data_IF_527785540548
#
_entry.id   IF_527785540548
#
_cell.length_a   1.000
_cell.length_b   1.000
_cell.length_c   1.000
_cell.angle_alpha   90.00
_cell.angle_beta   90.00
_cell.angle_gamma   90.00
#
_symmetry.space_group_name_H-M   'P 1'
#
loop_
_entity.id
_entity.type
_entity.pdbx_description
1 polymer ?
#
# COMPACT_ATOMS: atom_id res chain seq x y z
N UNK A 1 -23.68 18.52 20.87
CA UNK A 1 -23.45 17.81 19.21
C UNK A 1 -23.52 19.11 18.76
N UNK A 2 -24.33 20.22 18.94
CA UNK A 2 -24.52 21.48 18.19
C UNK A 2 -23.04 22.23 17.88
N UNK A 3 -22.29 22.78 19.27
CA UNK A 3 -21.03 23.12 18.89
C UNK A 3 -20.16 22.71 17.83
N UNK A 4 -19.65 21.04 17.79
CA UNK A 4 -18.91 21.02 17.17
C UNK A 4 -19.77 21.10 15.24
N UNK A 5 -20.95 20.53 15.25
CA UNK A 5 -21.77 20.91 14.25
C UNK A 5 -21.03 22.01 13.60
N UNK A 6 -21.25 23.50 14.36
CA UNK A 6 -21.16 24.76 14.27
C UNK A 6 -19.29 24.97 13.96
N UNK A 7 -18.28 24.04 14.46
CA UNK A 7 -17.21 24.36 13.88
C UNK A 7 -16.43 23.57 12.43
N UNK A 8 -17.54 22.32 12.55
CA UNK A 8 -16.87 21.46 11.23
C UNK A 8 -17.67 21.49 9.92
N UNK A 9 -18.73 22.15 10.25
CA UNK A 9 -20.04 22.14 9.38
C UNK A 9 -20.64 21.20 9.03
N UNK A 10 -21.79 21.12 8.93
CA UNK A 10 -22.70 19.58 8.13
C UNK A 10 -22.90 19.45 6.85
N UNK A 11 -23.18 18.36 6.68
CA UNK A 11 -23.07 17.72 4.75
C UNK A 11 -24.34 18.58 4.28
N UNK A 12 -23.57 18.30 2.89
CA UNK A 12 -24.46 19.63 2.16
C UNK A 12 -24.70 20.80 2.07
N UNK A 13 -23.83 21.55 3.38
CA UNK A 13 -23.54 22.90 3.48
C UNK A 13 -22.58 23.33 2.13
N UNK A 14 -22.35 24.85 1.99
CA UNK A 14 -21.41 25.61 1.82
C UNK A 14 -20.36 25.61 2.79
N UNK A 15 -19.42 24.99 3.07
CA UNK A 15 -18.37 24.73 3.72
C UNK A 15 -17.47 26.06 3.80
N UNK A 16 -17.21 26.84 4.30
CA UNK A 16 -16.98 28.31 4.72
C UNK A 16 -14.98 27.82 5.08
N UNK A 17 -14.34 28.79 4.31
CA UNK A 17 -12.51 28.53 4.21
C UNK A 17 -12.28 28.18 5.57
N UNK A 18 -12.61 28.84 6.96
CA UNK A 18 -12.50 28.34 8.48
C UNK A 18 -12.66 26.97 8.50
N UNK A 19 -14.30 26.56 7.84
CA UNK A 19 -14.30 24.91 8.57
C UNK A 19 -13.56 23.96 8.06
N UNK A 20 -13.65 24.67 6.40
CA UNK A 20 -12.23 23.75 5.42
C UNK A 20 -11.11 23.85 6.63
N UNK A 21 -10.01 24.66 6.59
CA UNK A 21 -9.20 24.56 7.24
C UNK A 21 -8.59 23.92 8.53
N UNK A 22 -10.12 24.06 9.14
CA UNK A 22 -9.97 23.28 10.58
C UNK A 22 -10.01 21.65 10.33
N UNK A 23 -11.18 21.62 9.10
CA UNK A 23 -10.82 20.09 8.97
C UNK A 23 -10.04 19.50 8.39
N UNK A 24 -8.96 20.63 7.69
CA UNK A 24 -7.65 20.00 6.75
C UNK A 24 -6.54 19.74 8.03
N UNK A 25 -6.71 20.61 9.12
CA UNK A 25 -5.91 20.33 10.26
C UNK A 25 -6.27 18.72 11.27
N UNK A 26 -7.37 18.66 11.18
CA UNK A 26 -7.94 17.42 11.60
C UNK A 26 -7.36 16.36 11.18
N UNK A 27 -7.65 16.42 9.71
CA UNK A 27 -7.56 15.18 9.12
C UNK A 27 -5.84 15.20 8.88
N UNK A 28 -5.11 16.13 8.99
CA UNK A 28 -3.47 16.32 9.02
C UNK A 28 -2.93 15.29 10.23
N UNK A 29 -3.82 16.07 11.38
CA UNK A 29 -3.09 15.33 12.75
C UNK A 29 -3.47 14.05 12.72
N UNK A 30 -5.12 13.47 12.25
CA UNK A 30 -4.55 12.27 12.18
C UNK A 30 -4.06 11.23 11.05
N UNK A 31 -3.91 12.04 9.77
CA UNK A 31 -2.84 11.51 8.87
C UNK A 31 -1.37 10.95 9.43
N UNK A 32 -1.15 12.02 10.41
CA UNK A 32 0.28 11.81 11.06
C UNK A 32 0.33 10.89 12.21
N UNK A 33 -0.88 10.43 12.81
CA UNK A 33 -0.93 9.40 13.74
C UNK A 33 -1.08 8.14 12.89
N UNK A 34 -2.15 8.27 11.99
CA UNK A 34 -2.11 6.58 11.05
C UNK A 34 -0.66 6.43 10.72
N UNK A 35 -0.06 7.33 10.05
CA UNK A 35 1.46 6.87 9.79
C UNK A 35 2.05 6.75 10.95
N UNK A 36 2.47 7.31 12.27
CA UNK A 36 3.32 6.98 12.92
C UNK A 36 2.99 5.34 13.65
N UNK A 37 1.46 5.10 13.86
CA UNK A 37 1.01 4.09 14.45
C UNK A 37 1.04 2.63 13.52
N UNK A 38 0.75 2.83 12.73
CA UNK A 38 0.77 2.24 11.10
C UNK A 38 1.86 1.54 10.29
N UNK A 39 2.76 2.59 10.76
CA UNK A 39 4.43 2.62 10.10
C UNK A 39 5.46 1.55 10.59
N UNK A 40 5.19 0.67 11.13
CA UNK A 40 6.45 -0.34 11.77
C UNK A 40 7.08 -1.16 10.66
N UNK A 41 6.28 -0.60 9.42
CA UNK A 41 6.90 -1.32 8.43
C UNK A 41 6.92 -1.13 7.03
N UNK A 42 6.21 0.30 6.92
CA UNK A 42 5.80 0.98 5.66
C UNK A 42 6.82 1.57 4.85
N UNK A 43 7.78 2.22 5.38
CA UNK A 43 8.98 2.64 4.76
C UNK A 43 10.39 2.13 3.81
N UNK A 44 9.67 0.78 2.92
CA UNK A 44 10.87 0.36 2.16
C UNK A 44 9.68 -0.39 1.34
N UNK A 45 8.85 -1.65 1.37
CA UNK A 45 8.41 -2.16 0.57
C UNK A 45 6.92 -2.22 0.45
N UNK A 46 6.02 -1.46 0.49
CA UNK A 46 4.17 -1.82 0.20
C UNK A 46 4.07 -2.94 -0.94
N UNK A 47 3.04 -3.34 -0.34
CA UNK A 47 2.52 -4.34 -0.79
C UNK A 47 1.11 -3.80 -1.53
N UNK A 48 0.59 -4.70 -3.07
CA UNK A 48 -0.80 -4.29 -3.32
C UNK A 48 -2.13 -3.87 -2.26
N UNK A 49 -2.13 -4.52 -1.59
CA UNK A 49 -2.60 -4.12 0.01
C UNK A 49 -3.07 -2.91 0.30
N UNK A 50 -1.39 -2.73 0.84
CA UNK A 50 -1.20 -1.41 1.43
C UNK A 50 -1.16 -0.04 0.54
N UNK A 51 -1.23 -0.38 -0.96
CA UNK A 51 -1.79 0.63 -1.86
C UNK A 51 -3.13 1.40 -1.80
N UNK A 52 -3.71 0.14 -1.86
CA UNK A 52 -5.12 -0.01 -1.92
C UNK A 52 -6.04 0.45 -0.83
N UNK A 53 -5.31 0.02 0.26
CA UNK A 53 -5.77 1.08 1.65
C UNK A 53 -5.69 2.55 1.86
N UNK A 54 -3.94 2.90 1.11
CA UNK A 54 -3.69 4.29 1.04
C UNK A 54 -5.09 5.02 -0.09
N UNK A 55 -5.38 4.48 -0.83
CA UNK A 55 -5.84 5.36 -1.98
C UNK A 55 -6.96 5.23 -1.49
N UNK A 56 -8.07 3.91 -0.75
CA UNK A 56 -9.63 4.38 -0.08
C UNK A 56 -9.12 4.67 1.25
N UNK A 57 -8.36 5.20 2.23
CA UNK A 57 -8.00 6.23 3.26
C UNK A 57 -7.88 7.30 2.45
N UNK A 58 -7.38 7.95 1.26
CA UNK A 58 -6.98 9.16 0.99
C UNK A 58 -8.54 9.73 -0.34
N UNK A 59 -9.39 8.93 -0.28
CA UNK A 59 -10.84 9.07 -1.22
C UNK A 59 -11.50 9.26 0.24
N UNK A 60 -11.58 8.68 1.21
CA UNK A 60 -11.86 8.94 2.05
C UNK A 60 -11.93 10.40 2.64
N UNK A 61 -10.86 10.37 3.43
CA UNK A 61 -10.22 11.53 4.19
C UNK A 61 -10.68 13.27 2.94
N UNK A 62 -10.48 13.02 1.76
CA UNK A 62 -10.95 13.49 0.77
C UNK A 62 -12.62 14.45 1.09
N UNK A 63 -13.16 13.27 0.44
CA UNK A 63 -14.22 13.25 0.92
C UNK A 63 -14.83 13.95 2.08
N UNK A 64 -14.35 13.66 3.09
CA UNK A 64 -14.33 14.49 4.82
C UNK A 64 -14.21 15.68 4.78
N UNK A 65 -13.11 15.87 4.28
CA UNK A 65 -12.34 17.71 3.76
C UNK A 65 -13.39 18.24 3.21
N UNK A 66 -13.96 17.97 1.80
CA UNK A 66 -14.75 18.44 0.93
C UNK A 66 -16.39 18.72 1.45
N UNK A 67 -16.44 18.05 2.44
CA UNK A 67 -17.92 18.27 3.03
C UNK A 67 -18.85 16.57 1.85
N UNK A 68 -18.10 16.06 1.05
CA UNK A 68 -18.82 15.09 0.58
C UNK A 68 -19.49 13.96 0.75
N UNK A 69 -18.69 13.81 2.39
CA UNK A 69 -19.13 12.88 3.28
C UNK A 69 -19.45 13.10 4.69
N UNK A 70 -20.07 12.71 6.16
CA UNK A 70 -20.11 13.02 7.04
C UNK A 70 -18.56 12.93 7.72
N UNK A 71 -18.50 14.33 8.32
CA UNK A 71 -16.76 14.18 8.53
C UNK A 71 -16.62 13.46 9.39
N UNK A 72 -17.17 13.12 10.71
CA UNK A 72 -16.96 12.40 12.09
C UNK A 72 -17.20 11.36 11.79
N UNK A 73 -17.90 9.69 11.14
CA UNK A 73 -18.27 8.80 10.72
C UNK A 73 -16.96 8.67 9.85
N UNK A 74 -16.89 9.38 8.66
CA UNK A 74 -15.52 8.94 7.70
C UNK A 74 -14.41 8.50 8.47
N UNK A 75 -13.96 9.93 9.70
CA UNK A 75 -12.62 9.69 10.37
C UNK A 75 -13.24 8.49 10.85
N UNK A 76 -13.97 7.99 11.71
CA UNK A 76 -14.33 6.71 12.67
C UNK A 76 -13.71 5.51 11.36
N UNK A 77 -14.30 5.93 10.43
CA UNK A 77 -14.55 4.22 9.30
C UNK A 77 -13.48 4.83 8.99
N UNK A 78 -12.57 5.63 8.58
CA UNK A 78 -11.12 5.31 8.25
C UNK A 78 -9.91 4.51 9.25
N UNK A 79 -10.54 5.33 10.18
CA UNK A 79 -9.66 4.49 11.39
C UNK A 79 -9.77 3.06 12.27
N UNK A 80 -11.18 2.77 11.68
CA UNK A 80 -11.52 1.32 11.66
C UNK A 80 -10.77 0.52 10.38
N UNK A 81 -10.54 1.03 9.41
CA UNK A 81 -10.29 0.59 7.99
C UNK A 81 -8.61 0.44 8.38
N UNK A 82 -7.50 1.52 9.27
CA UNK A 82 -6.33 1.59 9.22
C UNK A 82 -6.13 0.22 10.55
N UNK A 83 -7.03 0.16 11.62
CA UNK A 83 -6.81 -1.01 12.49
C UNK A 83 -7.59 -2.53 11.66
N UNK A 84 -8.39 -2.59 11.18
CA UNK A 84 -8.73 -4.07 10.58
C UNK A 84 -7.46 -4.61 9.50
N UNK A 85 -6.90 -3.73 8.72
CA UNK A 85 -5.60 -3.42 7.98
C UNK A 85 -4.81 -4.14 8.90
N UNK A 86 -4.10 -3.60 9.47
CA UNK A 86 -3.50 -3.98 10.82
C UNK A 86 -3.19 -5.22 11.55
N UNK A 87 -4.47 -5.45 11.80
CA UNK A 87 -5.08 -6.70 12.24
C UNK A 87 -4.67 -7.90 11.42
N UNK A 88 -5.01 -7.36 10.32
CA UNK A 88 -4.82 -8.70 8.90
C UNK A 88 -3.39 -8.78 8.86
N UNK A 89 -2.93 -7.73 9.00
CA UNK A 89 -1.40 -7.96 8.75
C UNK A 89 -0.56 -8.56 9.80
N UNK A 90 -1.11 -8.45 11.01
CA UNK A 90 -0.91 -9.58 11.93
C UNK A 90 -0.83 -11.02 12.30
N UNK A 91 -1.99 -11.15 11.63
CA UNK A 91 -2.34 -12.20 11.79
C UNK A 91 -1.74 -13.11 10.26
N UNK A 92 -1.67 -11.84 9.15
CA UNK A 92 -1.13 -12.78 7.79
C UNK A 92 0.54 -13.21 8.31
N UNK A 93 1.25 -12.22 9.40
CA UNK A 93 2.56 -12.86 9.71
C UNK A 93 2.51 -13.99 10.52
N UNK A 94 1.44 -14.51 11.00
CA UNK A 94 1.38 -15.75 12.08
C UNK A 94 0.77 -17.04 11.40
N UNK A 95 -0.05 -16.50 10.35
CA UNK A 95 -0.93 -17.88 9.67
C UNK A 95 0.14 -17.78 7.83
N UNK A 96 1.00 -18.64 7.26
CA UNK A 96 1.37 -18.40 6.18
C UNK A 96 0.28 -18.46 5.07
N UNK A 97 -0.79 -18.97 4.93
CA UNK A 97 -1.46 -19.14 3.57
C UNK A 97 -2.39 -18.03 3.89
N UNK A 98 -2.96 -17.50 5.12
CA UNK A 98 -3.31 -15.58 4.67
C UNK A 98 -2.18 -14.79 3.97
N UNK A 99 -1.20 -14.91 4.74
CA UNK A 99 -0.01 -14.29 4.24
C UNK A 99 0.21 -14.57 2.42
N UNK A 100 0.11 -15.53 2.14
CA UNK A 100 -0.34 -15.79 0.16
C UNK A 100 -1.22 -15.43 -0.08
N UNK A 101 -2.58 -15.35 0.74
CA UNK A 101 -3.85 -14.72 -0.13
C UNK A 101 -3.81 -13.34 0.29
N UNK A 102 -3.29 -12.53 0.62
CA UNK A 102 -3.33 -11.44 0.92
C UNK A 102 -2.28 -10.53 0.63
N UNK A 103 -0.83 -11.41 -0.07
CA UNK A 103 0.37 -10.68 -0.55
C UNK A 103 0.88 -11.28 -1.48
N UNK A 104 0.15 -12.54 -2.10
CA UNK A 104 0.49 -13.45 -3.05
C UNK A 104 1.96 -14.15 -2.84
N UNK A 105 2.30 -14.92 -3.36
CA UNK A 105 3.71 -15.67 -3.18
C UNK A 105 4.66 -14.82 -4.46
N UNK A 106 6.11 -15.29 -3.66
CA UNK A 106 7.03 -14.54 -4.60
C UNK A 106 6.77 -15.75 -6.17
N UNK A 107 7.49 -15.33 -7.43
CA UNK A 107 7.10 -15.85 -8.45
C UNK A 107 8.69 -16.16 -8.95
N UNK A 108 9.45 -17.29 -8.91
CA UNK A 108 10.36 -17.79 -9.26
C UNK A 108 10.43 -17.46 -11.26
N UNK A 109 11.25 -16.87 -11.68
CA UNK A 109 12.03 -16.00 -13.16
C UNK A 109 13.12 -16.45 -13.93
N UNK A 110 14.05 -16.79 -12.87
CA UNK A 110 15.23 -17.44 -13.14
C UNK A 110 15.43 -18.44 -12.37
N UNK A 111 16.46 -19.88 -12.33
CA UNK A 111 16.68 -21.17 -11.59
C UNK A 111 18.22 -21.22 -12.46
N UNK A 112 19.61 -21.15 -11.45
CA UNK A 112 20.79 -22.02 -12.07
C UNK A 112 20.55 -21.05 -13.78
N UNK A 113 20.57 -20.31 -13.81
CA UNK A 113 20.83 -19.08 -15.23
C UNK A 113 19.61 -19.45 -16.55
N UNK A 114 18.88 -20.09 -16.46
CA UNK A 114 17.61 -20.93 -17.14
C UNK A 114 16.70 -19.99 -16.84
N UNK A 115 16.08 -18.72 -17.93
CA UNK A 115 14.65 -18.03 -17.57
C UNK A 115 13.47 -19.49 -17.75
N UNK A 116 12.62 -19.01 -16.60
CA UNK A 116 11.06 -19.93 -16.84
C UNK A 116 10.43 -18.97 -17.29
N UNK A 117 10.32 -18.88 -18.52
CA UNK A 117 9.43 -18.34 -19.48
C UNK A 117 7.85 -18.38 -19.67
N UNK A 118 7.44 -19.43 -19.19
CA UNK A 118 5.88 -19.79 -18.54
C UNK A 118 5.83 -18.84 -17.56
N UNK A 119 6.50 -19.23 -16.57
CA UNK A 119 6.34 -18.27 -15.32
C UNK A 119 6.50 -16.90 -15.62
N UNK A 120 7.03 -16.16 -16.18
CA UNK A 120 7.46 -14.58 -16.81
C UNK A 120 6.17 -14.90 -17.62
N UNK A 121 5.52 -14.94 -17.87
CA UNK A 121 4.33 -14.95 -19.28
C UNK A 121 2.95 -14.57 -17.90
N UNK A 122 3.10 -15.30 -16.91
CA UNK A 122 1.91 -15.44 -16.34
C UNK A 122 2.28 -14.37 -15.55
N UNK A 123 2.80 -14.04 -14.54
CA UNK A 123 3.55 -12.63 -14.26
C UNK A 123 3.20 -11.78 -14.70
N UNK A 124 3.73 -11.40 -16.01
CA UNK A 124 3.41 -10.35 -17.25
C UNK A 124 4.68 -9.47 -17.21
N UNK A 125 5.73 -10.32 -16.80
CA UNK A 125 7.54 -10.10 -17.01
C UNK A 125 7.42 -10.83 -18.61
N UNK A 126 8.07 -9.07 -19.20
CA UNK A 126 9.09 -9.41 -20.31
C UNK A 126 10.63 -9.57 -20.16
N UNK A 127 11.17 -10.28 -21.19
CA UNK A 127 12.53 -10.20 -21.06
C UNK A 127 13.57 -8.96 -20.75
N UNK A 128 13.25 -8.38 -21.57
CA UNK A 128 13.22 -6.49 -21.04
C UNK A 128 13.54 -5.79 -19.85
N UNK A 129 12.21 -6.76 -18.76
CA UNK A 129 11.86 -5.80 -17.23
C UNK A 129 13.09 -6.68 -16.68
N UNK A 130 13.23 -8.40 -16.97
CA UNK A 130 14.09 -9.18 -16.37
C UNK A 130 15.55 -8.30 -16.52
N UNK A 131 15.64 -8.42 -17.23
CA UNK A 131 17.48 -7.68 -17.97
C UNK A 131 17.61 -6.44 -17.14
N UNK A 132 16.58 -5.51 -16.96
CA UNK A 132 16.32 -4.18 -16.56
C UNK A 132 17.06 -4.67 -14.79
N UNK A 133 16.66 -5.52 -14.15
CA UNK A 133 16.96 -5.67 -13.25
C UNK A 133 17.91 -6.81 -12.82
N UNK A 134 18.09 -7.17 -13.90
CA UNK A 134 19.60 -8.13 -13.52
C UNK A 134 20.92 -6.93 -13.80
N UNK A 135 20.50 -5.73 -14.61
CA UNK A 135 21.43 -4.59 -14.83
C UNK A 135 21.82 -3.78 -12.83
N UNK A 136 20.81 -3.82 -12.93
CA UNK A 136 20.17 -2.97 -11.23
C UNK A 136 20.77 -3.68 -10.01
N UNK A 137 21.13 -5.44 -10.63
CA UNK A 137 21.78 -5.72 -9.54
C UNK A 137 23.57 -5.82 -9.69
N UNK A 138 23.97 -5.61 -10.69
CA UNK A 138 24.54 -5.35 -11.04
C UNK A 138 25.48 -6.86 -11.90
N UNK A 139 24.63 -7.22 -12.61
CA UNK A 139 24.27 -8.58 -13.42
C UNK A 139 24.15 -8.18 -14.87
N UNK A 140 24.97 -8.78 -15.68
CA UNK A 140 25.29 -8.47 -17.03
C UNK A 140 25.36 -9.89 -17.43
N UNK A 141 25.21 -10.67 -17.18
CA UNK A 141 24.97 -12.18 -18.04
C UNK A 141 24.36 -13.27 -16.76
N UNK A 142 23.29 -13.69 -17.97
CA UNK A 142 22.55 -14.80 -17.06
C UNK A 142 22.73 -16.03 -16.69
N UNK A 143 24.06 -16.18 -16.94
CA UNK A 143 24.57 -17.38 -16.53
C UNK A 143 25.05 -17.16 -14.86
N UNK A 144 25.52 -16.08 -14.52
CA UNK A 144 26.19 -15.93 -13.34
C UNK A 144 24.77 -15.32 -12.14
N UNK A 145 23.88 -15.91 -12.31
CA UNK A 145 22.52 -15.64 -12.16
C UNK A 145 21.95 -16.79 -11.55
N UNK A 146 22.22 -17.31 -9.89
CA UNK A 146 21.58 -18.24 -9.20
C UNK A 146 20.09 -18.45 -9.28
N UNK A 147 19.35 -17.29 -9.15
CA UNK A 147 18.18 -17.04 -9.12
C UNK A 147 17.39 -15.66 -9.06
N UNK A 148 16.53 -15.55 -9.86
CA UNK A 148 15.63 -14.02 -9.90
C UNK A 148 13.92 -14.50 -9.78
N UNK A 149 13.77 -13.62 -8.78
CA UNK A 149 12.30 -13.97 -8.42
C UNK A 149 11.69 -12.63 -8.51
N UNK A 150 10.15 -12.50 -8.66
CA UNK A 150 9.33 -11.35 -8.88
C UNK A 150 8.98 -11.30 -7.22
N UNK A 151 9.54 -10.51 -6.53
CA UNK A 151 8.53 -10.42 -4.92
C UNK A 151 7.01 -10.13 -5.40
N UNK A 152 7.10 -9.98 -3.95
CA UNK A 152 5.36 -9.33 -3.62
C UNK A 152 5.02 -8.43 -3.54
N UNK A 153 6.10 -7.12 -3.86
CA UNK A 153 5.48 -5.97 -3.91
C UNK A 153 6.27 -5.54 -5.20
N UNK A 154 6.04 -6.35 -6.04
CA UNK A 154 6.57 -6.34 -7.70
C UNK A 154 8.02 -5.94 -8.35
N UNK A 155 8.88 -5.89 -7.16
CA UNK A 155 10.45 -5.87 -7.50
C UNK A 155 10.68 -7.29 -7.93
N UNK A 156 12.01 -7.12 -8.92
CA UNK A 156 12.39 -8.36 -9.09
C UNK A 156 13.51 -8.58 -8.10
N UNK A 157 13.94 -9.73 -7.05
CA UNK A 157 14.98 -9.82 -6.43
C UNK A 157 15.94 -10.85 -7.16
N UNK A 158 17.59 -10.75 -7.06
CA UNK A 158 18.73 -11.23 -8.03
C UNK A 158 19.46 -11.73 -7.18
N UNK A 159 19.79 -12.90 -7.25
CA UNK A 159 20.72 -13.53 -6.56
C UNK A 159 22.33 -14.04 -7.46
N UNK A 160 23.04 -13.28 -7.38
CA UNK A 160 24.41 -14.05 -8.22
C UNK A 160 25.14 -15.40 -7.46
N UNK A 161 26.01 -16.30 -7.91
CA UNK A 161 27.11 -17.16 -7.49
C UNK A 161 27.70 -15.98 -6.93
#
# INVERSE_FOLDING_TARGET
METLHAFIGTEGQDIGWLQMSLRATLIFVLGVLIVRFAATRAFGKWSALDIILAVIVGSNLSRALTGSAPFLPTLIATVLLVILHGLLAMAAARWSWLSTLTKGASIPLVRDGQMDEPAMRRAGIGQGDLRMALRAAGHNDLERVRSASLERNGDISVIGE
#
